data_IF_867299849427
#
_entry.id   IF_867299849427
#
_cell.length_a   1.000
_cell.length_b   1.000
_cell.length_c   1.000
_cell.angle_alpha   90.00
_cell.angle_beta   90.00
_cell.angle_gamma   90.00
#
_symmetry.space_group_name_H-M   'P 1'
#
loop_
_entity.id
_entity.type
_entity.pdbx_description
1 polymer ?
#
# COMPACT_ATOMS: atom_id res chain seq x y z
N UNK A 1 9.47 -1.71 -5.51
CA UNK A 1 8.93 -0.64 -5.38
C UNK A 1 7.63 -1.59 -5.06
N UNK A 2 6.94 -2.25 -4.04
CA UNK A 2 6.03 -2.86 -3.98
C UNK A 2 4.41 -1.92 -3.32
N UNK A 3 3.73 -1.95 -3.98
CA UNK A 3 2.62 -0.84 -3.48
C UNK A 3 0.96 -1.91 -3.51
N UNK A 4 0.90 -1.82 -1.84
CA UNK A 4 -0.78 -2.98 -1.89
C UNK A 4 -1.81 -1.30 -2.16
N UNK A 5 -2.54 -1.64 -2.73
CA UNK A 5 -3.86 -0.98 -3.04
C UNK A 5 -4.74 -1.68 -3.72
N UNK A 6 -6.34 -1.54 -3.06
CA UNK A 6 -7.24 -2.05 -3.67
C UNK A 6 -8.47 -1.39 -4.65
N UNK A 7 -8.68 -0.12 -3.81
CA UNK A 7 -9.49 0.91 -4.61
C UNK A 7 -9.28 1.26 -5.35
N UNK A 8 -10.05 1.81 -6.39
CA UNK A 8 -9.96 2.09 -7.99
C UNK A 8 -11.30 3.28 -8.12
N UNK A 9 -11.28 3.59 -6.84
CA UNK A 9 -12.57 4.93 -7.10
C UNK A 9 -13.03 6.12 -8.24
N UNK A 10 -11.42 6.52 -7.89
CA UNK A 10 -10.80 7.82 -9.08
C UNK A 10 -11.19 6.91 -10.58
N UNK A 11 -10.92 6.19 -10.92
CA UNK A 11 -11.13 5.67 -11.78
C UNK A 11 -12.06 5.23 -12.42
N UNK A 12 -13.28 4.98 -11.73
CA UNK A 12 -14.78 5.09 -11.43
C UNK A 12 -15.53 6.34 -11.81
N UNK A 13 -14.60 7.46 -11.09
CA UNK A 13 -15.21 8.83 -11.24
C UNK A 13 -15.12 8.92 -12.59
N UNK A 14 -13.66 9.21 -12.67
CA UNK A 14 -13.41 9.36 -13.90
C UNK A 14 -13.91 9.12 -15.74
N UNK A 15 -14.52 7.74 -15.32
CA UNK A 15 -14.83 6.89 -16.32
C UNK A 15 -16.34 7.25 -16.84
N UNK A 16 -16.85 8.11 -15.72
CA UNK A 16 -18.10 8.52 -15.97
C UNK A 16 -18.24 10.05 -16.57
N UNK A 17 -16.89 10.57 -16.40
CA UNK A 17 -16.74 11.46 -17.08
C UNK A 17 -16.88 11.81 -18.30
N UNK A 18 -16.97 10.93 -19.23
CA UNK A 18 -16.57 10.63 -20.74
C UNK A 18 -16.18 11.72 -21.54
N UNK A 19 -17.13 13.06 -21.84
CA UNK A 19 -16.63 13.90 -21.93
C UNK A 19 -15.06 15.11 -21.75
N UNK A 20 -14.64 14.39 -20.15
CA UNK A 20 -13.47 14.99 -19.81
C UNK A 20 -12.15 14.19 -19.75
N UNK A 21 -12.21 13.23 -20.33
CA UNK A 21 -11.40 11.86 -20.57
C UNK A 21 -10.47 12.49 -21.44
N UNK A 22 -8.70 12.45 -20.76
CA UNK A 22 -7.66 12.88 -21.89
C UNK A 22 -6.76 11.93 -21.68
N UNK A 23 -5.42 12.14 -22.58
CA UNK A 23 -4.19 11.67 -22.51
C UNK A 23 -3.95 11.45 -21.06
N UNK A 24 -4.01 11.70 -20.28
CA UNK A 24 -3.51 10.98 -18.75
C UNK A 24 -4.08 10.77 -18.33
N UNK A 25 -5.92 10.00 -18.49
CA UNK A 25 -6.29 9.11 -17.70
C UNK A 25 -6.00 8.00 -17.65
N UNK A 26 -5.53 7.24 -18.83
CA UNK A 26 -5.15 6.33 -18.52
C UNK A 26 -3.45 6.00 -17.92
N UNK A 27 -2.80 6.63 -17.44
CA UNK A 27 -1.38 6.83 -16.80
C UNK A 27 -1.84 7.17 -15.13
N UNK A 28 -3.14 8.25 -15.21
CA UNK A 28 -3.27 8.95 -13.91
C UNK A 28 -4.22 7.89 -13.02
N UNK A 29 -5.24 6.56 -13.33
CA UNK A 29 -5.11 5.70 -12.52
C UNK A 29 -5.21 4.31 -12.83
N UNK A 30 -4.25 4.11 -13.98
CA UNK A 30 -3.52 2.60 -13.73
C UNK A 30 -2.95 1.96 -12.36
N UNK A 31 -3.19 0.62 -11.75
CA UNK A 31 -2.92 0.49 -10.86
C UNK A 31 -1.43 0.58 -10.37
N UNK A 32 -0.60 -0.12 -11.73
CA UNK A 32 1.05 -0.61 -11.85
C UNK A 32 1.20 0.75 -12.06
N UNK A 33 0.70 1.65 -12.90
CA UNK A 33 1.38 3.37 -12.21
C UNK A 33 1.55 4.20 -10.78
N UNK A 34 0.92 3.39 -9.99
CA UNK A 34 0.98 3.92 -8.78
C UNK A 34 2.27 2.89 -8.31
N UNK A 35 2.84 1.94 -8.55
CA UNK A 35 4.21 1.61 -8.07
C UNK A 35 5.03 2.25 -9.55
N UNK A 36 5.12 1.87 -10.22
CA UNK A 36 5.98 2.46 -11.46
C UNK A 36 6.16 3.92 -11.39
N UNK A 37 5.49 5.03 -11.27
CA UNK A 37 5.62 5.81 -11.12
C UNK A 37 6.77 6.49 -9.81
N UNK A 38 6.56 6.45 -9.10
CA UNK A 38 7.90 6.03 -7.89
C UNK A 38 9.23 5.75 -8.47
N UNK A 39 8.99 4.40 -9.02
CA UNK A 39 10.48 4.04 -9.81
C UNK A 39 10.87 4.90 -10.76
N UNK A 40 10.33 5.80 -11.88
CA UNK A 40 10.34 6.71 -12.49
C UNK A 40 10.89 8.11 -12.08
N UNK A 41 10.01 8.55 -10.96
CA UNK A 41 10.51 9.47 -10.18
C UNK A 41 12.10 9.37 -9.67
N UNK A 42 12.18 8.28 -8.82
CA UNK A 42 13.07 7.63 -7.80
C UNK A 42 14.42 7.21 -9.20
N UNK A 43 14.49 7.21 -10.50
CA UNK A 43 15.25 6.17 -11.60
C UNK A 43 14.98 4.83 -11.02
N UNK A 44 14.12 4.44 -9.91
CA UNK A 44 14.57 2.73 -9.06
C UNK A 44 14.59 1.80 -10.32
N UNK A 45 15.43 1.12 -10.67
CA UNK A 45 15.43 -0.38 -11.21
C UNK A 45 15.12 -1.55 -11.14
N UNK A 46 14.69 -1.85 -10.19
CA UNK A 46 14.25 -2.89 -9.01
C UNK A 46 12.71 -2.86 -9.08
N UNK A 47 12.49 -4.57 -8.67
CA UNK A 47 11.11 -4.79 -9.23
C UNK A 47 9.88 -3.43 -8.96
N UNK A 48 9.12 -3.26 -9.01
CA UNK A 48 8.05 -2.35 -9.07
C UNK A 48 6.43 -2.99 -9.53
N UNK A 49 5.61 -3.31 -8.51
CA UNK A 49 4.69 -4.22 -8.70
C UNK A 49 3.44 -3.34 -8.06
N UNK A 50 2.25 -3.33 -8.30
CA UNK A 50 0.59 -2.71 -7.59
C UNK A 50 0.39 -4.38 -7.18
N UNK A 51 -0.23 -4.25 -5.57
CA UNK A 51 -0.75 -5.63 -5.32
C UNK A 51 -1.51 -5.17 -4.88
N UNK A 52 -2.68 -6.18 -5.19
CA UNK A 52 -3.89 -6.28 -5.08
C UNK A 52 -4.44 -7.91 -3.88
N UNK A 53 -4.79 -7.88 -2.64
CA UNK A 53 -4.92 -8.69 -1.88
C UNK A 53 -6.05 -8.70 -0.89
N UNK A 54 -7.06 -6.85 -1.85
CA UNK A 54 -8.10 -6.57 -0.39
C UNK A 54 -7.30 -5.90 0.52
N UNK A 55 -7.85 -6.06 1.52
CA UNK A 55 -7.55 -5.59 3.54
C UNK A 55 -6.44 -5.78 3.90
N UNK A 56 -5.60 -7.19 2.77
CA UNK A 56 -4.50 -7.35 3.55
C UNK A 56 -2.93 -6.74 2.78
N UNK A 57 -3.30 -5.71 1.17
CA UNK A 57 -2.39 -5.85 0.37
C UNK A 57 -1.19 -5.23 0.94
N UNK A 58 -1.59 -4.34 2.20
CA UNK A 58 0.18 -3.50 2.22
C UNK A 58 0.62 -4.33 3.12
N UNK A 59 0.35 -5.53 3.84
CA UNK A 59 1.13 -6.27 4.47
C UNK A 59 1.20 -8.07 3.53
N UNK A 60 0.65 -7.93 2.16
CA UNK A 60 1.51 -9.10 1.43
C UNK A 60 2.63 -7.92 0.63
N UNK A 61 2.14 -7.07 0.22
CA UNK A 61 3.23 -6.26 -0.08
C UNK A 61 4.59 -6.05 0.28
N UNK A 62 4.50 -6.26 1.66
CA UNK A 62 5.61 -6.48 2.53
C UNK A 62 6.35 -7.69 2.57
N UNK A 63 5.59 -8.73 2.76
CA UNK A 63 5.82 -9.83 2.27
C UNK A 63 6.76 -10.04 1.64
N UNK A 64 6.05 -10.04 0.40
CA UNK A 64 6.84 -10.20 -1.14
C UNK A 64 7.97 -9.39 -1.26
N UNK A 65 8.13 -8.23 -1.10
CA UNK A 65 8.95 -7.23 -0.55
C UNK A 65 10.62 -8.06 0.28
N UNK A 66 10.09 -8.49 1.13
CA UNK A 66 10.83 -9.28 1.85
C UNK A 66 11.62 -10.41 1.48
N UNK A 67 10.88 -11.11 0.73
CA UNK A 67 11.30 -12.30 -0.15
C UNK A 67 11.82 -12.02 -1.71
N UNK A 68 12.07 -11.19 -1.95
CA UNK A 68 12.45 -10.64 -3.29
C UNK A 68 13.77 -9.90 -3.06
N UNK A 69 13.75 -8.94 -1.40
CA UNK A 69 15.20 -9.23 -0.80
C UNK A 69 16.13 -10.58 -0.39
N UNK A 70 15.32 -11.44 0.30
CA UNK A 70 16.07 -12.29 0.65
C UNK A 70 16.48 -13.25 -0.94
N UNK A 71 15.68 -13.29 -1.99
CA UNK A 71 15.88 -13.97 -3.27
C UNK A 71 17.10 -13.44 -3.54
N UNK A 72 17.21 -12.26 -3.56
CA UNK A 72 18.58 -11.13 -4.03
C UNK A 72 17.90 -10.30 -5.11
N UNK A 73 16.74 -10.19 -5.18
CA UNK A 73 15.91 -9.41 -6.49
C UNK A 73 16.50 -8.30 -6.42
N UNK A 74 16.27 -7.47 -5.16
CA UNK A 74 16.84 -6.24 -4.77
C UNK A 74 17.45 -6.45 -3.82
N UNK A 75 18.45 -5.38 -3.48
CA UNK A 75 18.87 -5.22 -1.97
C UNK A 75 18.16 -4.22 -0.92
N UNK A 76 17.13 -3.54 -1.85
CA UNK A 76 16.35 -2.64 -1.01
C UNK A 76 15.08 -2.35 -1.21
N UNK A 77 13.74 -2.25 -0.63
CA UNK A 77 12.77 -2.12 -0.96
C UNK A 77 12.02 -0.81 -0.05
N UNK A 78 10.85 -0.26 -1.05
CA UNK A 78 10.01 0.58 -0.78
C UNK A 78 8.53 0.19 -0.41
N UNK A 79 8.03 -0.55 0.62
CA UNK A 79 6.86 -1.00 0.67
C UNK A 79 5.96 0.45 1.19
N UNK A 80 4.50 0.49 0.32
CA UNK A 80 3.72 1.18 0.87
C UNK A 80 2.50 0.74 0.52
N UNK A 81 1.60 1.24 1.06
CA UNK A 81 -0.39 1.40 1.23
C UNK A 81 -1.15 2.09 0.95
N UNK A 82 -2.04 2.36 0.17
CA UNK A 82 -3.19 3.41 0.01
C UNK A 82 -4.15 2.74 -0.42
N UNK A 83 -5.01 3.67 0.31
CA UNK A 83 -6.37 3.60 0.74
C UNK A 83 -7.36 4.72 1.11
N UNK A 84 -8.08 5.38 -0.50
CA UNK A 84 -9.12 6.30 -0.47
C UNK A 84 -10.77 5.96 -1.02
N UNK A 85 -11.05 6.29 -0.49
CA UNK A 85 -13.07 6.22 -0.65
C UNK A 85 -13.60 7.51 -1.41
N UNK A 86 -13.51 7.33 -2.47
CA UNK A 86 -13.75 8.40 -3.62
C UNK A 86 -15.37 8.27 -4.16
N UNK A 87 -15.85 6.81 -4.47
CA UNK A 87 -16.90 6.88 -4.80
C UNK A 87 -17.46 6.08 -3.66
N UNK A 88 -19.16 6.29 -3.52
CA UNK A 88 -20.13 5.51 -2.93
C UNK A 88 -20.14 3.75 -3.18
N UNK A 89 -20.06 3.72 -4.46
CA UNK A 89 -20.16 2.24 -4.74
C UNK A 89 -19.78 1.10 -4.30
N UNK A 90 -18.35 1.49 -3.75
CA UNK A 90 -17.83 0.14 -2.98
C UNK A 90 -18.57 0.35 -1.33
N UNK A 91 -18.84 1.25 -0.88
CA UNK A 91 -19.40 1.70 0.27
C UNK A 91 -20.76 1.23 0.61
N UNK A 92 -21.93 1.53 -0.41
CA UNK A 92 -23.16 1.24 -0.37
C UNK A 92 -23.08 -0.76 -0.37
N UNK A 93 -22.32 -1.00 -1.46
CA UNK A 93 -22.33 -2.24 -1.93
C UNK A 93 -21.94 -3.56 -0.12
N UNK A 94 -21.33 -3.08 0.29
CA UNK A 94 -20.32 -3.03 1.66
C UNK A 94 -21.82 -3.02 2.95
N UNK A 95 -22.24 -2.33 2.47
CA UNK A 95 -23.45 -1.68 3.36
C UNK A 95 -24.76 -2.72 3.04
N UNK A 96 -25.10 -3.10 1.96
CA UNK A 96 -25.78 -4.25 1.72
C UNK A 96 -25.84 -5.50 2.18
N UNK A 97 -23.97 -6.08 2.16
CA UNK A 97 -23.69 -7.14 2.30
C UNK A 97 -23.56 -7.31 3.97
N UNK A 98 -23.87 -6.28 4.84
CA UNK A 98 -24.01 -6.30 6.21
C UNK A 98 -22.74 -6.16 6.69
N UNK A 99 -21.82 -5.70 6.34
CA UNK A 99 -20.44 -5.27 6.30
C UNK A 99 -19.84 -4.18 7.09
N UNK A 100 -20.68 -3.25 7.11
CA UNK A 100 -20.19 -2.13 7.66
C UNK A 100 -21.44 -2.04 8.81
N UNK A 101 -20.72 -1.35 9.92
CA UNK A 101 -21.49 -1.08 11.14
C UNK A 101 -22.33 0.77 10.99
N UNK A 102 -23.37 0.74 11.43
CA UNK A 102 -24.12 1.49 11.40
C UNK A 102 -23.47 3.07 12.05
N UNK A 103 -22.82 2.77 12.70
CA UNK A 103 -22.27 4.15 13.24
C UNK A 103 -21.13 3.93 12.72
N UNK A 104 -20.51 3.46 12.03
CA UNK A 104 -19.52 3.66 11.03
C UNK A 104 -18.36 3.74 11.95
N UNK A 105 -18.30 3.02 13.16
CA UNK A 105 -17.10 2.33 13.93
C UNK A 105 -16.88 1.10 14.34
N UNK A 106 -15.54 0.46 14.15
CA UNK A 106 -15.37 -0.80 14.26
C UNK A 106 -15.26 -1.13 16.15
N UNK A 107 -15.78 -1.84 16.53
CA UNK A 107 -15.64 -2.48 17.43
C UNK A 107 -14.98 -3.50 18.24
N UNK A 108 -13.81 -3.47 17.76
CA UNK A 108 -13.17 -5.19 17.84
C UNK A 108 -13.53 -5.71 19.51
N UNK A 109 -13.39 -6.87 19.73
CA UNK A 109 -13.91 -7.41 20.67
C UNK A 109 -15.14 -6.83 21.61
N UNK A 110 -15.87 -6.29 21.00
CA UNK A 110 -17.07 -5.71 21.82
C UNK A 110 -17.97 -6.80 21.88
N UNK A 111 -19.12 -6.66 22.80
CA UNK A 111 -20.49 -7.53 22.55
C UNK A 111 -21.22 -7.28 21.34
N UNK A 112 -21.46 -5.44 21.05
CA UNK A 112 -22.13 -4.80 20.11
C UNK A 112 -21.02 -4.60 19.24
N UNK A 113 -20.32 -5.60 18.56
CA UNK A 113 -19.84 -5.53 17.40
C UNK A 113 -20.69 -5.91 16.13
N UNK A 114 -21.05 -5.06 15.38
CA UNK A 114 -22.17 -4.66 14.25
C UNK A 114 -21.49 -4.59 12.82
N UNK A 115 -20.42 -4.74 12.74
CA UNK A 115 -19.98 -4.29 11.30
C UNK A 115 -18.60 -3.89 11.74
N UNK A 116 -17.71 -3.41 10.74
CA UNK A 116 -16.82 -2.54 10.60
C UNK A 116 -16.86 -1.10 10.20
N UNK A 117 -16.08 0.15 10.45
CA UNK A 117 -15.95 1.71 9.99
C UNK A 117 -14.93 1.41 8.88
N UNK A 118 -15.16 2.38 7.48
CA UNK A 118 -13.91 2.35 6.15
C UNK A 118 -13.62 3.19 6.86
N UNK A 119 -12.14 3.44 6.70
CA UNK A 119 -11.11 4.16 6.84
C UNK A 119 -10.33 4.92 5.39
N UNK A 120 -9.91 5.98 5.46
CA UNK A 120 -8.69 6.04 4.74
C UNK A 120 -7.21 6.28 5.06
N UNK A 121 -6.23 6.26 4.34
CA UNK A 121 -4.61 6.25 4.66
C UNK A 121 -3.71 5.78 3.78
N UNK A 122 -2.84 6.35 4.06
CA UNK A 122 -1.54 5.91 3.27
C UNK A 122 -0.44 5.74 4.20
N UNK A 123 0.69 5.20 3.47
CA UNK A 123 1.93 4.56 4.64
C UNK A 123 2.78 4.62 3.61
N UNK A 124 3.88 4.46 4.42
CA UNK A 124 5.13 3.89 3.39
C UNK A 124 6.66 3.14 4.45
N UNK A 125 7.26 2.24 4.13
CA UNK A 125 8.16 1.88 5.06
C UNK A 125 9.45 1.41 3.98
N UNK A 126 10.45 2.06 4.22
CA UNK A 126 11.74 1.21 3.75
C UNK A 126 12.33 0.39 4.41
N UNK A 127 13.23 -0.64 3.58
CA UNK A 127 13.37 -1.81 3.64
C UNK A 127 14.93 -2.02 3.45
N UNK A 128 15.23 -2.43 4.16
CA UNK A 128 16.88 -2.99 4.30
C UNK A 128 17.46 -4.18 5.19
N UNK A 129 18.33 -5.17 4.26
CA UNK A 129 18.81 -6.27 5.27
C UNK A 129 19.40 -5.25 6.76
N UNK A 130 19.68 -5.98 7.90
CA UNK A 130 19.86 -5.41 8.63
C UNK A 130 21.70 -4.95 8.90
N UNK A 131 22.45 -6.31 8.11
CA UNK A 131 23.72 -5.76 8.12
C UNK A 131 23.91 -5.31 7.36
N UNK A 132 23.54 -4.58 6.27
CA UNK A 132 23.83 -3.68 5.47
C UNK A 132 23.00 -2.14 5.98
N UNK A 133 23.17 -2.19 7.32
CA UNK A 133 22.49 -1.07 8.60
C UNK A 133 23.34 0.06 8.61
N UNK A 134 24.32 -0.71 8.79
CA UNK A 134 25.02 0.21 9.97
C UNK A 134 25.86 1.55 9.37
N UNK A 135 25.84 1.67 7.93
CA UNK A 135 26.46 2.75 7.35
C UNK A 135 25.03 4.16 7.15
N UNK A 136 23.82 3.49 6.98
CA UNK A 136 22.87 4.44 6.78
C UNK A 136 22.52 5.33 8.15
N UNK A 137 22.22 4.43 9.16
CA UNK A 137 22.00 5.17 10.51
C UNK A 137 23.05 6.17 10.96
N UNK A 138 24.20 6.13 10.51
CA UNK A 138 24.92 7.48 10.62
C UNK A 138 24.51 9.11 9.56
N UNK A 139 23.37 8.69 9.24
CA UNK A 139 22.92 9.81 8.30
C UNK A 139 22.20 10.15 9.43
N UNK A 140 21.99 11.94 9.39
CA UNK A 140 21.12 12.27 10.67
C UNK A 140 19.50 12.35 10.50
N UNK A 141 19.56 11.82 9.45
CA UNK A 141 18.07 12.23 8.79
C UNK A 141 16.87 10.56 8.76
N UNK A 142 18.17 9.36 8.58
CA UNK A 142 17.89 7.94 8.80
C UNK A 142 17.85 7.41 10.18
N UNK A 143 16.67 7.01 10.66
CA UNK A 143 16.38 6.05 11.77
C UNK A 143 15.82 4.65 11.81
N UNK A 144 16.49 3.81 12.42
CA UNK A 144 16.12 2.67 12.49
C UNK A 144 14.88 2.45 13.74
N UNK A 145 13.66 1.92 13.03
CA UNK A 145 12.34 2.39 13.38
C UNK A 145 12.20 0.80 14.22
N UNK A 146 11.98 0.18 13.56
CA UNK A 146 12.03 -1.37 13.99
C UNK A 146 12.59 -2.39 13.18
N UNK A 147 12.53 -3.69 14.06
CA UNK A 147 13.42 -4.82 12.60
C UNK A 147 12.41 -6.28 12.73
N UNK A 148 11.66 -6.48 11.49
CA UNK A 148 11.55 -7.86 11.50
C UNK A 148 11.91 -9.48 11.21
N UNK A 149 12.08 -10.34 12.32
CA UNK A 149 12.90 -11.26 12.09
C UNK A 149 12.33 -12.52 11.26
N UNK A 150 12.30 -12.21 10.25
CA UNK A 150 11.74 -13.48 9.24
C UNK A 150 13.11 -14.13 8.67
N UNK A 151 13.74 -14.75 10.01
CA UNK A 151 14.59 -16.15 9.49
C UNK A 151 15.96 -15.45 9.08
N UNK A 152 16.54 -14.14 9.18
CA UNK A 152 17.66 -13.53 8.92
C UNK A 152 17.57 -12.39 8.46
N UNK A 153 16.32 -11.11 7.97
CA UNK A 153 16.10 -10.46 7.44
C UNK A 153 15.25 -9.19 7.79
N UNK A 154 15.19 -8.09 8.15
CA UNK A 154 14.51 -7.07 7.94
C UNK A 154 14.84 -5.55 7.87
N UNK A 155 14.89 -4.47 7.87
CA UNK A 155 14.83 -3.09 8.82
C UNK A 155 13.60 -2.08 8.15
N UNK A 156 13.15 -1.53 9.12
CA UNK A 156 11.79 -0.23 9.12
C UNK A 156 12.47 0.61 9.16
N UNK A 157 12.77 1.62 7.96
CA UNK A 157 13.24 2.70 8.31
C UNK A 157 12.30 3.53 7.49
N UNK A 158 11.17 4.87 8.61
CA UNK A 158 11.02 6.04 8.69
C UNK A 158 11.79 7.13 8.35
#
# INVERSE_FOLDING_TARGET
>A
IFTGLMNRDYEIVTSRAVNEINHYDGTGTAASIAANRVSFTFNLTGPSLAIDTACSSFLFALHYALQAIKSGDCEAAICGGVNCIIDPRTFVSLTRAKMISPEGISKPFSKKADGYGRGEGCGVVFLKPLKKVKLLVKQPKVRLVAYLNFASSALIIT
#
